data_IF_640078389018
#
_entry.id   IF_640078389018
#
_cell.length_a   1.000
_cell.length_b   1.000
_cell.length_c   1.000
_cell.angle_alpha   90.00
_cell.angle_beta   90.00
_cell.angle_gamma   90.00
#
_symmetry.space_group_name_H-M   'P 1'
#
loop_
_entity.id
_entity.type
_entity.pdbx_description
1 polymer ?
#
# COMPACT_ATOMS: atom_id res chain seq x y z
N UNK A 1 33.07 4.13 -10.08
CA UNK A 1 31.30 4.38 -9.99
C UNK A 1 31.27 3.28 -9.15
N UNK A 2 30.00 3.33 -8.47
CA UNK A 2 29.71 2.28 -7.67
C UNK A 2 28.59 2.05 -8.17
N UNK A 3 28.35 0.66 -8.85
CA UNK A 3 27.41 -0.26 -9.09
C UNK A 3 25.89 0.06 -8.17
N UNK A 4 25.02 0.86 -8.48
CA UNK A 4 23.84 0.97 -7.79
C UNK A 4 22.75 0.06 -7.87
N UNK A 5 23.06 -1.28 -8.36
CA UNK A 5 22.51 -2.11 -8.02
C UNK A 5 22.12 -2.93 -6.81
N UNK A 6 21.21 -2.07 -5.81
CA UNK A 6 20.91 -2.34 -4.77
C UNK A 6 19.26 -2.74 -5.19
N UNK A 7 19.46 -4.22 -4.81
CA UNK A 7 18.21 -4.91 -5.29
C UNK A 7 16.93 -3.98 -4.10
N UNK A 8 16.15 -3.41 -4.83
CA UNK A 8 14.89 -2.93 -3.71
C UNK A 8 13.98 -4.20 -3.27
N UNK A 9 13.79 -4.31 -1.87
CA UNK A 9 13.04 -5.21 -1.20
C UNK A 9 11.47 -4.39 -1.95
N UNK A 10 11.60 -3.03 -2.46
CA UNK A 10 10.63 -2.55 -2.98
C UNK A 10 10.75 -3.22 -4.46
N UNK A 11 9.06 -4.05 -5.01
CA UNK A 11 9.41 -4.64 -6.74
C UNK A 11 9.36 -3.41 -7.20
N UNK A 12 10.41 -3.10 -8.34
CA UNK A 12 10.27 -2.23 -9.31
C UNK A 12 10.25 -3.02 -10.16
N UNK A 13 9.34 -2.72 -11.12
CA UNK A 13 8.62 -3.33 -12.10
C UNK A 13 7.36 -3.30 -12.15
N UNK A 14 6.59 -4.74 -13.21
CA UNK A 14 5.38 -5.38 -12.79
C UNK A 14 4.69 -6.00 -11.45
N UNK A 15 4.79 -4.85 -10.58
CA UNK A 15 3.93 -5.35 -9.42
C UNK A 15 2.20 -5.93 -9.56
N UNK A 16 2.33 -7.36 -9.44
CA UNK A 16 1.48 -8.21 -9.30
C UNK A 16 -0.11 -7.10 -9.24
N UNK A 17 0.30 -6.87 -7.61
CA UNK A 17 -1.37 -5.98 -7.32
C UNK A 17 -1.50 -4.90 -8.17
N UNK A 18 -0.92 -3.86 -8.59
CA UNK A 18 -0.62 -3.19 -9.17
C UNK A 18 -1.31 -3.37 -10.56
N UNK A 19 -1.18 -4.55 -11.05
CA UNK A 19 -1.54 -4.62 -11.90
C UNK A 19 -3.35 -5.85 -12.16
N UNK A 20 -3.64 -6.83 -10.74
CA UNK A 20 -5.07 -6.58 -10.38
C UNK A 20 -5.65 -5.31 -10.52
N UNK A 21 -5.09 -4.57 -9.61
CA UNK A 21 -5.88 -3.32 -9.41
C UNK A 21 -6.34 -1.97 -10.21
N UNK A 22 -5.63 -2.03 -11.64
CA UNK A 22 -5.38 -1.35 -12.85
C UNK A 22 -6.81 -2.35 -13.62
N UNK A 23 -6.23 -3.68 -13.53
CA UNK A 23 -7.49 -4.95 -14.49
C UNK A 23 -8.67 -4.15 -14.02
N UNK A 24 -9.17 -3.94 -12.65
CA UNK A 24 -10.53 -3.88 -11.59
C UNK A 24 -10.85 -2.81 -11.90
N UNK A 25 -9.86 -1.88 -12.27
CA UNK A 25 -10.04 -0.44 -12.69
C UNK A 25 -10.82 -0.01 -14.26
N UNK A 26 -10.23 -1.10 -15.04
CA UNK A 26 -10.91 -1.43 -15.89
C UNK A 26 -12.28 -1.72 -16.73
N UNK A 27 -12.35 -2.85 -15.57
CA UNK A 27 -13.65 -3.40 -15.57
C UNK A 27 -14.54 -2.72 -14.66
N UNK A 28 -14.47 -1.99 -13.73
CA UNK A 28 -15.58 -0.81 -13.69
C UNK A 28 -15.84 0.27 -14.44
N UNK A 29 -14.78 0.20 -15.20
CA UNK A 29 -15.00 1.83 -15.60
C UNK A 29 -16.47 1.87 -16.64
N UNK A 30 -17.65 2.34 -16.54
CA UNK A 30 -18.17 2.57 -17.34
C UNK A 30 -18.81 4.01 -17.46
N UNK A 31 -19.66 4.42 -18.59
CA UNK A 31 -20.01 5.57 -19.22
C UNK A 31 -20.64 6.68 -18.11
N UNK A 32 -21.53 5.36 -17.22
CA UNK A 32 -21.98 6.86 -16.21
C UNK A 32 -21.31 6.66 -15.16
N UNK A 33 -20.15 5.66 -14.92
CA UNK A 33 -19.70 5.65 -13.56
C UNK A 33 -18.01 5.72 -13.57
N UNK A 34 -17.54 6.98 -12.91
CA UNK A 34 -15.77 7.49 -13.20
C UNK A 34 -15.09 6.33 -11.86
N UNK A 35 -14.70 5.66 -11.87
CA UNK A 35 -14.05 4.79 -10.88
C UNK A 35 -12.92 5.94 -9.90
N UNK A 36 -13.63 5.58 -8.73
CA UNK A 36 -12.79 6.42 -7.80
C UNK A 36 -11.60 5.36 -6.69
N UNK A 37 -10.44 6.22 -7.15
CA UNK A 37 -9.07 5.30 -6.38
C UNK A 37 -8.36 6.00 -6.00
N UNK A 38 -7.84 5.54 -4.36
CA UNK A 38 -6.65 5.99 -3.92
C UNK A 38 -5.63 4.79 -3.83
N UNK A 39 -4.32 5.97 -3.65
CA UNK A 39 -3.24 5.15 -4.03
C UNK A 39 -2.22 6.04 -2.63
N UNK A 40 -2.06 5.10 -1.91
CA UNK A 40 -0.69 5.37 -0.78
C UNK A 40 0.23 4.69 -0.54
N UNK A 41 1.46 5.12 -0.27
CA UNK A 41 2.15 6.13 -0.31
C UNK A 41 1.99 6.50 -1.77
N UNK A 42 1.63 7.86 -2.10
CA UNK A 42 1.73 8.30 -4.01
C UNK A 42 3.33 7.95 -4.30
N UNK A 43 4.59 8.61 -3.51
CA UNK A 43 5.56 8.24 -4.10
C UNK A 43 5.89 8.62 -5.34
N UNK A 44 6.27 8.36 -6.06
CA UNK A 44 6.66 8.66 -7.81
C UNK A 44 5.18 9.18 -8.26
N UNK A 45 3.75 8.93 -7.71
CA UNK A 45 2.84 9.00 -8.55
C UNK A 45 2.37 8.37 -9.74
N UNK A 46 3.78 7.40 -10.48
CA UNK A 46 3.42 6.67 -11.53
C UNK A 46 2.08 5.70 -11.45
N UNK A 47 1.86 5.27 -10.19
CA UNK A 47 0.53 4.19 -9.90
C UNK A 47 -0.73 5.26 -10.49
N UNK A 48 -0.53 5.93 -9.85
CA UNK A 48 -1.63 7.10 -10.24
C UNK A 48 -2.06 7.77 -11.59
N UNK A 49 -0.63 8.46 -11.95
CA UNK A 49 -0.96 8.67 -13.42
C UNK A 49 -1.38 7.39 -14.12
N UNK A 50 -0.77 6.06 -13.79
CA UNK A 50 -1.22 4.91 -14.40
C UNK A 50 -3.54 4.79 -14.18
N UNK A 51 -3.84 5.14 -13.08
CA UNK A 51 -5.45 5.07 -13.05
C UNK A 51 -5.90 6.11 -13.95
N UNK A 52 -5.15 7.34 -14.07
CA UNK A 52 -5.50 8.77 -14.22
C UNK A 52 -6.17 8.72 -16.08
N UNK A 53 -4.61 7.85 -16.74
CA UNK A 53 -4.68 7.45 -17.83
C UNK A 53 -6.00 6.16 -18.08
N UNK A 54 -6.21 6.05 -17.40
CA UNK A 54 -7.68 4.75 -17.32
C UNK A 54 -8.79 5.46 -17.29
N UNK A 55 -8.83 7.01 -17.06
CA UNK A 55 -9.77 7.68 -16.96
C UNK A 55 -10.75 7.97 -15.28
N UNK A 56 -10.04 7.40 -14.46
CA UNK A 56 -9.94 7.53 -13.18
C UNK A 56 -10.23 8.40 -12.19
N UNK A 57 -11.16 9.04 -11.45
CA UNK A 57 -10.91 9.98 -10.22
C UNK A 57 -9.67 9.75 -9.34
N UNK A 58 -8.39 9.90 -9.31
CA UNK A 58 -7.43 9.36 -8.45
C UNK A 58 -6.92 10.39 -7.20
N UNK A 59 -6.91 9.99 -5.97
CA UNK A 59 -6.59 10.40 -4.63
C UNK A 59 -5.42 10.00 -4.31
N UNK A 60 -4.27 10.87 -4.70
CA UNK A 60 -2.54 10.45 -4.49
C UNK A 60 -1.91 11.12 -3.15
N UNK A 61 -2.28 9.90 -2.52
CA UNK A 61 -2.21 10.33 -0.71
C UNK A 61 -0.81 10.13 -0.21
N UNK A 62 -0.32 10.82 0.78
CA UNK A 62 1.15 10.89 1.57
C UNK A 62 0.90 11.68 2.36
N UNK A 63 2.78 11.70 3.08
CA UNK A 63 2.66 12.26 3.90
C UNK A 63 2.40 14.22 3.75
N UNK A 64 2.57 14.73 4.41
CA UNK A 64 2.65 16.45 4.22
C UNK A 64 3.85 16.84 3.64
N UNK A 65 4.84 16.58 4.64
CA UNK A 65 6.35 16.76 4.10
C UNK A 65 6.58 16.28 2.79
N UNK A 66 5.88 15.46 1.76
CA UNK A 66 5.99 15.32 0.69
C UNK A 66 5.06 15.99 -0.28
N UNK A 67 4.07 16.78 0.36
CA UNK A 67 3.08 17.81 -0.25
C UNK A 67 4.00 18.18 -1.61
N UNK A 68 4.83 19.31 -1.55
CA UNK A 68 5.61 19.65 -2.57
C UNK A 68 5.70 18.95 -3.79
N UNK A 69 6.33 17.86 -3.57
CA UNK A 69 7.00 16.95 -4.58
C UNK A 69 5.70 16.30 -5.47
N UNK A 70 5.07 15.67 -4.18
CA UNK A 70 3.72 15.29 -4.83
C UNK A 70 3.01 15.92 -5.79
N UNK A 71 2.89 17.22 -5.55
CA UNK A 71 1.83 18.15 -6.62
C UNK A 71 2.79 18.38 -7.47
N UNK A 72 4.53 18.55 -7.66
CA UNK A 72 5.29 19.02 -8.96
C UNK A 72 5.04 18.05 -9.75
N UNK A 73 5.07 16.59 -9.19
CA UNK A 73 4.53 15.32 -9.97
C UNK A 73 3.15 15.16 -10.41
N UNK A 74 2.09 15.53 -10.30
CA UNK A 74 0.59 15.21 -10.66
C UNK A 74 0.98 16.55 -11.70
N UNK A 75 2.05 17.90 -11.35
CA UNK A 75 1.21 18.76 -12.71
C UNK A 75 2.28 18.61 -13.89
N UNK A 76 3.41 18.01 -13.63
CA UNK A 76 4.17 17.35 -14.40
C UNK A 76 3.94 16.41 -15.26
N UNK A 77 2.76 15.59 -14.97
CA UNK A 77 1.81 14.50 -15.40
C UNK A 77 0.98 14.97 -16.15
N UNK A 78 0.52 16.11 -16.69
CA UNK A 78 -0.77 16.61 -17.05
C UNK A 78 -2.13 15.56 -16.56
N UNK A 79 -2.25 15.60 -15.56
CA UNK A 79 -3.62 14.58 -14.61
C UNK A 79 -4.34 15.89 -13.72
N UNK A 80 -3.98 16.95 -13.64
CA UNK A 80 -4.35 17.83 -12.66
C UNK A 80 -5.94 17.78 -12.32
N UNK A 81 -6.29 17.27 -13.55
CA UNK A 81 -8.21 17.48 -13.32
C UNK A 81 -8.11 16.06 -12.40
N UNK A 82 -7.85 15.05 -12.98
CA UNK A 82 -7.71 13.63 -12.65
C UNK A 82 -7.45 13.16 -11.39
N UNK A 83 -6.00 13.82 -10.95
CA UNK A 83 -5.03 13.54 -9.32
C UNK A 83 -5.28 14.46 -8.68
N UNK A 84 -5.95 14.54 -7.03
CA UNK A 84 -5.72 15.29 -6.23
C UNK A 84 -4.93 14.95 -5.21
N UNK A 85 -3.80 15.23 -4.80
CA UNK A 85 -3.48 15.31 -3.28
C UNK A 85 -4.20 15.35 -2.19
N UNK A 86 -3.94 14.77 -1.12
CA UNK A 86 -4.16 14.07 -0.19
C UNK A 86 -2.73 14.19 1.18
N UNK A 87 -3.34 14.61 2.35
CA UNK A 87 -2.19 14.64 3.38
C UNK A 87 -3.08 13.64 4.15
N UNK A 88 -2.24 12.81 4.26
CA UNK A 88 -1.84 11.16 4.96
C UNK A 88 -0.80 10.50 5.61
N UNK A 89 -1.00 10.20 6.84
CA UNK A 89 0.28 10.12 7.65
C UNK A 89 -0.34 8.96 8.77
N UNK A 90 -0.46 7.75 8.52
CA UNK A 90 -0.61 6.54 9.27
C UNK A 90 0.17 7.02 10.87
N UNK A 91 -1.07 6.39 11.82
CA UNK A 91 -1.99 5.41 11.60
C UNK A 91 -3.43 6.86 11.48
N UNK A 92 -2.90 8.13 11.32
CA UNK A 92 -4.53 8.67 11.63
C UNK A 92 -4.57 8.93 10.07
N UNK A 93 -5.65 8.94 10.08
CA UNK A 93 -6.55 8.96 8.50
C UNK A 93 -7.43 10.17 8.56
N UNK A 94 -7.30 10.90 8.00
CA UNK A 94 -8.36 11.99 8.27
C UNK A 94 -9.93 11.38 8.09
N UNK A 95 -10.82 12.02 8.25
CA UNK A 95 -12.01 11.36 8.14
C UNK A 95 -12.88 12.36 6.71
N UNK A 96 -12.17 12.94 6.35
CA UNK A 96 -12.72 13.20 5.12
C UNK A 96 -11.58 13.37 3.94
N UNK A 97 -11.21 12.46 2.79
CA UNK A 97 -10.39 12.34 1.83
C UNK A 97 -11.37 12.76 0.49
N UNK A 98 -10.33 13.69 -0.46
CA UNK A 98 -11.23 13.45 -1.67
C UNK A 98 -11.97 12.17 -2.05
N UNK A 99 -12.57 12.90 -3.12
CA UNK A 99 -13.30 11.38 -4.07
C UNK A 99 -13.78 10.42 -3.54
N UNK A 100 -13.99 10.47 -1.76
CA UNK A 100 -14.93 9.38 -1.42
C UNK A 100 -16.49 9.45 -1.84
N UNK A 101 -17.28 8.20 -1.41
CA UNK A 101 -16.28 6.63 -0.97
C UNK A 101 -15.25 6.06 -2.51
N UNK A 102 -14.19 4.95 -2.04
CA UNK A 102 -13.59 4.60 -3.38
C UNK A 102 -14.12 3.05 -4.17
N UNK A 103 -13.75 2.96 -4.84
CA UNK A 103 -13.57 1.52 -5.60
C UNK A 103 -12.72 0.56 -5.32
N UNK A 104 -11.53 1.53 -5.16
CA UNK A 104 -10.16 0.68 -5.46
C UNK A 104 -9.51 1.45 -4.31
N UNK A 105 -8.39 0.63 -3.13
CA UNK A 105 -7.78 1.52 -2.50
C UNK A 105 -6.46 0.73 -2.47
N UNK A 106 -5.01 1.16 -3.02
CA UNK A 106 -3.72 0.12 -3.12
C UNK A 106 -2.62 1.56 -2.20
N UNK A 107 -2.52 0.18 -0.70
CA UNK A 107 -1.85 0.35 -0.11
C UNK A 107 -0.31 -0.57 -0.04
N UNK A 108 0.78 0.36 0.08
CA UNK A 108 1.91 -0.40 -0.65
C UNK A 108 3.00 -0.41 0.91
N UNK A 109 3.42 -1.11 1.34
CA UNK A 109 4.13 -1.18 2.06
C UNK A 109 4.57 -0.36 3.59
N UNK A 110 3.68 0.60 4.04
CA UNK A 110 3.25 1.02 4.79
C UNK A 110 3.18 0.80 6.35
N UNK A 111 1.86 -0.29 6.23
CA UNK A 111 1.84 -1.13 7.31
C UNK A 111 2.46 -1.69 8.10
N UNK A 112 3.65 -2.27 7.28
CA UNK A 112 4.69 -2.67 7.94
C UNK A 112 5.45 -1.98 8.80
N UNK A 113 5.45 -0.36 8.85
CA UNK A 113 5.87 0.36 10.15
C UNK A 113 5.11 0.76 10.77
N UNK A 114 3.85 0.10 11.53
CA UNK A 114 2.82 -0.06 12.77
C UNK A 114 3.13 -1.17 12.85
N UNK A 115 2.79 -1.09 14.87
CA UNK A 115 2.79 -2.31 15.03
C UNK A 115 1.30 -2.50 14.81
N UNK A 116 1.28 -4.60 14.34
CA UNK A 116 0.12 -5.16 14.50
C UNK A 116 -1.72 -4.52 14.57
N UNK A 117 -1.23 -4.62 15.88
CA UNK A 117 -2.94 -4.23 16.49
C UNK A 117 -3.65 -2.59 15.75
N UNK A 118 -2.04 -1.91 15.44
CA UNK A 118 -2.66 -0.70 14.62
C UNK A 118 -2.97 -0.42 13.74
N UNK A 119 -2.03 -1.53 12.81
CA UNK A 119 -2.04 -1.65 11.33
C UNK A 119 -3.72 -2.20 10.98
N UNK A 120 -4.11 -3.00 11.79
CA UNK A 120 -5.28 -3.85 12.20
C UNK A 120 -6.78 -2.41 11.98
N UNK A 121 -6.39 -1.61 13.15
CA UNK A 121 -6.95 -0.14 13.26
C UNK A 121 -7.21 0.35 11.51
N UNK A 122 -6.13 0.83 11.29
CA UNK A 122 -6.05 1.58 9.67
C UNK A 122 -6.64 0.38 8.75
N UNK A 123 -6.12 -0.66 8.39
CA UNK A 123 -7.13 -1.54 7.50
C UNK A 123 -8.36 -1.15 7.95
N UNK A 124 -8.97 -1.22 9.13
CA UNK A 124 -10.51 -0.97 9.19
C UNK A 124 -10.95 0.34 8.77
N UNK A 125 -10.30 1.15 8.97
CA UNK A 125 -10.50 2.46 8.80
C UNK A 125 -10.60 2.62 6.98
N UNK A 126 -9.46 1.96 6.30
CA UNK A 126 -10.01 1.84 4.66
C UNK A 126 -11.08 1.18 4.55
N UNK A 127 -11.40 0.05 4.80
CA UNK A 127 -12.31 -0.49 4.37
C UNK A 127 -13.69 0.37 4.62
N UNK A 128 -13.98 1.18 5.44
CA UNK A 128 -15.36 2.18 5.72
C UNK A 128 -15.12 3.04 4.62
N UNK A 129 -13.96 3.61 4.24
CA UNK A 129 -13.66 4.20 2.95
C UNK A 129 -13.87 3.76 1.80
N UNK A 130 -14.19 2.48 1.59
CA UNK A 130 -14.15 1.40 0.27
C UNK A 130 -15.78 1.73 0.30
N UNK A 131 -16.44 1.97 -1.03
CA UNK A 131 -17.93 1.02 -1.70
C UNK A 131 -18.33 0.02 -0.81
N UNK A 132 -19.31 -0.54 -0.89
CA UNK A 132 -19.63 -2.00 -0.74
C UNK A 132 -19.14 -2.90 -1.98
N UNK A 133 -18.48 -3.51 -2.16
CA UNK A 133 -17.87 -4.36 -3.07
C UNK A 133 -16.74 -3.92 -3.64
N UNK A 134 -16.10 -2.40 -3.16
CA UNK A 134 -14.97 -1.76 -3.37
C UNK A 134 -13.78 -2.71 -2.79
N UNK A 135 -12.79 -2.64 -3.54
CA UNK A 135 -11.97 -3.63 -3.19
C UNK A 135 -10.21 -2.52 -2.62
N UNK A 136 -9.55 -3.70 -1.69
CA UNK A 136 -8.73 -2.69 -0.97
C UNK A 136 -7.39 -4.22 -1.62
N UNK A 137 -6.03 -3.04 -2.21
CA UNK A 137 -5.16 -3.77 -2.62
C UNK A 137 -3.63 -3.96 -1.71
N UNK A 138 -3.27 -4.78 -1.08
CA UNK A 138 -1.94 -4.57 0.10
C UNK A 138 -0.84 -5.01 -0.20
N UNK A 139 0.15 -4.24 0.10
CA UNK A 139 1.99 -5.02 -0.25
C UNK A 139 2.33 -5.21 1.10
N UNK A 140 2.84 -5.26 1.61
CA UNK A 140 3.70 -5.61 3.36
C UNK A 140 4.87 -5.99 3.02
N UNK A 141 5.46 -6.18 4.29
CA UNK A 141 7.40 -6.41 4.35
C UNK A 141 7.15 -7.67 5.03
N UNK A 142 7.63 -9.03 3.87
CA UNK A 142 7.31 -10.76 4.25
C UNK A 142 8.29 -10.66 5.20
N UNK A 143 8.30 -11.49 6.00
CA UNK A 143 8.89 -12.34 7.22
C UNK A 143 10.22 -12.84 6.51
N UNK A 144 9.49 -13.81 4.97
CA UNK A 144 10.28 -14.93 4.17
C UNK A 144 10.89 -13.96 3.39
N UNK A 145 11.39 -12.91 3.35
CA UNK A 145 12.16 -12.12 2.43
C UNK A 145 13.58 -11.72 3.02
N UNK A 146 14.50 -11.08 2.34
CA UNK A 146 15.66 -11.27 3.48
C UNK A 146 15.71 -10.00 4.63
N UNK A 147 14.49 -9.30 4.27
CA UNK A 147 14.62 -8.72 5.52
C UNK A 147 14.50 -9.43 6.99
N UNK A 148 13.67 -10.46 6.54
CA UNK A 148 13.85 -11.70 7.92
C UNK A 148 15.12 -11.98 8.34
N UNK A 149 16.11 -11.64 7.92
CA UNK A 149 18.08 -12.13 8.25
C UNK A 149 18.13 -11.57 8.93
N UNK A 150 18.41 -12.25 10.24
CA UNK A 150 18.94 -11.23 11.51
C UNK A 150 17.71 -10.66 12.23
N UNK A 151 16.26 -11.09 12.32
CA UNK A 151 15.17 -10.06 12.65
C UNK A 151 14.81 -10.78 14.13
N UNK A 152 15.24 -10.10 14.91
CA UNK A 152 15.23 -10.44 16.58
C UNK A 152 13.93 -11.08 16.56
N UNK A 153 12.64 -10.73 16.23
CA UNK A 153 11.51 -10.84 16.47
C UNK A 153 10.63 -11.97 15.44
N UNK A 154 11.74 -12.79 14.73
CA UNK A 154 11.07 -13.61 13.83
C UNK A 154 9.87 -14.58 14.48
N UNK A 155 10.74 -15.19 15.56
CA UNK A 155 9.97 -16.32 16.18
C UNK A 155 8.76 -15.88 17.39
N UNK A 156 8.49 -14.25 17.37
CA UNK A 156 7.44 -13.86 17.92
C UNK A 156 5.81 -14.22 17.09
N UNK A 157 4.71 -14.16 17.72
CA UNK A 157 3.87 -13.81 17.68
C UNK A 157 3.79 -12.60 16.68
N UNK A 158 2.47 -12.24 15.48
CA UNK A 158 3.03 -10.93 14.55
C UNK A 158 2.33 -10.28 16.26
N UNK A 159 1.23 -9.73 16.68
CA UNK A 159 1.36 -8.88 17.99
C UNK A 159 1.80 -8.60 18.22
N UNK A 160 3.40 -9.46 18.78
CA UNK A 160 4.05 -8.60 19.67
C UNK A 160 5.52 -8.05 18.52
N UNK A 161 5.30 -8.48 17.00
CA UNK A 161 6.52 -8.54 16.34
C UNK A 161 6.85 -7.48 15.95
N UNK A 162 7.33 -6.15 16.51
CA UNK A 162 7.85 -4.96 16.09
C UNK A 162 8.66 -4.63 16.56
N UNK A 163 10.09 -4.53 16.15
CA UNK A 163 11.76 -4.18 16.41
C UNK A 163 12.42 -3.59 15.32
N UNK A 164 13.60 -3.45 14.88
CA UNK A 164 14.50 -2.62 14.02
C UNK A 164 14.52 -3.93 13.08
N UNK A 165 14.87 -3.86 12.02
CA UNK A 165 15.97 -5.00 11.66
C UNK A 165 17.55 -4.71 11.49
N UNK A 166 17.94 -6.03 11.16
CA UNK A 166 19.34 -6.00 11.51
C UNK A 166 20.13 -4.70 10.73
N UNK A 167 21.35 -4.90 11.47
CA UNK A 167 21.96 -3.48 10.93
C UNK A 167 22.63 -3.83 9.39
N UNK A 168 22.64 -4.72 8.91
CA UNK A 168 23.16 -4.76 7.60
C UNK A 168 22.14 -4.55 6.90
N UNK A 169 20.32 -5.17 6.97
CA UNK A 169 19.24 -4.98 5.98
C UNK A 169 18.89 -3.49 6.36
N UNK A 170 19.20 -2.63 7.84
CA UNK A 170 19.17 -1.28 7.95
C UNK A 170 20.22 -0.68 6.53
N UNK A 171 21.01 -1.01 6.26
CA UNK A 171 22.19 -0.54 6.03
C UNK A 171 21.84 -0.47 3.94
N UNK A 172 21.58 -1.76 4.10
CA UNK A 172 21.41 -2.39 2.68
C UNK A 172 19.71 -1.29 1.64
N UNK A 173 18.79 -1.54 2.91
CA UNK A 173 17.77 -0.78 2.32
C UNK A 173 17.27 0.54 2.62
N UNK A 174 18.18 0.69 3.35
CA UNK A 174 17.68 2.34 4.16
C UNK A 174 16.07 2.28 4.81
N UNK A 175 15.78 1.53 5.39
CA UNK A 175 14.34 1.19 6.01
C UNK A 175 15.04 1.36 7.83
N UNK A 176 14.50 2.13 8.00
CA UNK A 176 14.92 3.22 9.50
C UNK A 176 13.23 3.03 10.44
N UNK A 177 13.82 2.79 11.45
CA UNK A 177 12.64 2.35 12.93
C UNK A 177 12.52 1.21 12.60
N UNK A 178 11.34 0.80 13.57
CA UNK A 178 10.73 -0.56 13.91
C UNK A 178 10.22 -0.75 12.62
N UNK A 179 9.78 -2.18 12.39
CA UNK A 179 8.65 -2.73 11.33
C UNK A 179 8.17 -3.82 11.97
N UNK A 180 6.71 -4.78 11.53
CA UNK A 180 6.23 -5.47 11.46
C UNK A 180 6.49 -6.26 10.15
N UNK A 181 7.21 -7.53 10.43
CA UNK A 181 7.34 -8.10 9.27
C UNK A 181 5.99 -9.49 9.18
N UNK A 182 5.68 -9.88 8.26
CA UNK A 182 4.39 -10.60 8.02
C UNK A 182 4.64 -11.89 7.18
N UNK A 183 3.86 -12.88 7.52
CA UNK A 183 4.10 -14.33 6.61
C UNK A 183 2.39 -13.74 6.00
N UNK A 184 1.87 -14.72 4.88
CA UNK A 184 1.17 -14.62 4.28
C UNK A 184 -0.21 -14.79 4.98
N UNK A 185 0.08 -15.85 6.02
CA UNK A 185 -1.23 -16.23 6.90
C UNK A 185 -1.51 -15.05 8.08
N UNK A 186 -0.58 -14.12 8.55
CA UNK A 186 -0.91 -13.20 9.03
C UNK A 186 -1.15 -12.15 8.58
N UNK A 187 -0.93 -11.93 6.95
CA UNK A 187 -1.55 -10.60 6.57
C UNK A 187 -3.28 -10.95 6.02
N UNK A 188 -3.72 -12.77 5.91
CA UNK A 188 -5.06 -13.03 5.65
C UNK A 188 -5.59 -12.64 7.04
N UNK A 189 -5.21 -13.15 8.48
CA UNK A 189 -5.92 -12.86 9.55
C UNK A 189 -6.25 -11.34 9.71
N UNK A 190 -4.83 -10.14 9.79
CA UNK A 190 -5.12 -8.93 9.78
C UNK A 190 -6.34 -9.07 8.84
N UNK A 191 -6.35 -9.25 7.74
CA UNK A 191 -7.55 -8.25 7.17
C UNK A 191 -8.74 -9.31 7.54
N UNK A 192 -9.16 -10.09 7.55
CA UNK A 192 -10.41 -11.05 8.35
C UNK A 192 -10.52 -10.04 9.46
N UNK A 193 -9.37 -9.88 10.42
CA UNK A 193 -10.02 -9.39 11.70
C UNK A 193 -10.27 -7.85 11.90
N UNK A 194 -10.04 -7.22 10.53
CA UNK A 194 -10.36 -5.69 10.31
C UNK A 194 -12.39 -5.99 9.30
N UNK A 195 -12.51 -6.84 9.67
CA UNK A 195 -14.01 -6.66 8.55
C UNK A 195 -13.92 -7.18 7.02
N UNK A 196 -12.79 -7.94 6.94
CA UNK A 196 -12.25 -7.57 5.15
C UNK A 196 -13.09 -8.98 4.83
N UNK A 197 -13.39 -9.53 3.51
CA UNK A 197 -13.26 -10.66 2.62
C UNK A 197 -12.13 -10.30 1.73
N UNK A 198 -11.53 -11.82 2.02
CA UNK A 198 -10.29 -11.75 1.86
C UNK A 198 -10.62 -12.44 0.38
N UNK A 199 -10.14 -11.96 -0.97
CA UNK A 199 -10.03 -12.58 -2.31
C UNK A 199 -9.10 -13.88 -2.70
N UNK A 200 -7.70 -13.06 -2.00
CA UNK A 200 -6.65 -13.90 -2.30
C UNK A 200 -5.92 -13.11 -1.24
N UNK A 201 -4.27 -14.16 -1.30
CA UNK A 201 -3.12 -13.53 -0.50
C UNK A 201 -1.83 -14.16 -1.26
N UNK A 202 -0.87 -13.93 -1.73
CA UNK A 202 0.05 -14.92 -2.32
C UNK A 202 1.64 -13.54 -1.44
N UNK A 203 2.53 -14.74 -1.62
CA UNK A 203 3.93 -14.30 -1.27
C UNK A 203 4.89 -14.23 -2.68
N UNK A 204 5.06 -12.85 -2.68
CA UNK A 204 5.98 -12.96 -3.88
C UNK A 204 7.43 -13.61 -4.03
N UNK A 205 8.13 -13.69 -4.97
CA UNK A 205 9.72 -14.04 -4.98
C UNK A 205 10.50 -13.22 -4.39
N UNK A 206 10.18 -12.37 -4.13
CA UNK A 206 11.18 -11.13 -3.33
C UNK A 206 10.77 -11.56 -1.60
N UNK A 207 9.73 -12.43 -1.42
CA UNK A 207 9.20 -12.70 0.22
C UNK A 207 8.49 -11.77 0.59
N UNK A 208 7.92 -10.84 0.01
CA UNK A 208 6.87 -9.80 0.40
C UNK A 208 5.32 -10.50 0.35
N UNK A 209 4.73 -9.99 1.22
CA UNK A 209 3.43 -10.33 1.36
C UNK A 209 2.73 -9.61 0.34
N UNK A 210 1.43 -9.82 -0.57
CA UNK A 210 0.43 -9.42 -1.29
C UNK A 210 -1.21 -9.69 -0.72
N UNK A 211 -2.21 -9.46 -0.80
CA UNK A 211 -3.37 -9.29 -0.61
C UNK A 211 -4.18 -8.37 -1.70
N UNK A 212 -5.85 -9.01 -2.05
CA UNK A 212 -6.53 -8.35 -2.29
C UNK A 212 -7.88 -8.71 -1.31
N UNK A 213 -8.34 -7.72 -1.11
CA UNK A 213 -9.67 -7.97 0.34
C UNK A 213 -10.68 -7.12 -0.54
N UNK A 214 -12.06 -7.32 -0.08
CA UNK A 214 -12.94 -6.77 -0.59
C UNK A 214 -13.64 -6.38 0.51
N UNK A 215 -14.59 -5.39 0.45
CA UNK A 215 -15.76 -4.62 1.51
C UNK A 215 -17.14 -5.25 1.15
N UNK A 216 -18.03 -6.33 2.27
CA UNK A 216 -18.93 -6.72 2.11
C UNK A 216 -20.03 -5.94 2.73
#
# INVERSE_FOLDING_TARGET
>A
MPNNNTANPFETGDDEIERFALEECIKRQRVDHRVAVMVWPAARCELAVKFAKLGARVTAADREAHHQDVEGRILASGFTNEIRYAALELPNIPDDLPDEPYDIIVIRYGLSHLPYLEARAVIRQFMLKLRIGGKLYVSILGINSELGDGYDDCEKMVEDRFCNLSPAMIKKYNIKGKVCLYSERNLFLLLLEAGASVLRTLTTTYGNVKAVAVRV
#
